data_IF_924793034191
#
_entry.id   IF_924793034191
#
_cell.length_a   1.000
_cell.length_b   1.000
_cell.length_c   1.000
_cell.angle_alpha   90.00
_cell.angle_beta   90.00
_cell.angle_gamma   90.00
#
_symmetry.space_group_name_H-M   'P 1'
#
loop_
_entity.id
_entity.type
_entity.pdbx_description
1 polymer ?
#
# COMPACT_ATOMS: atom_id res chain seq x y z
N UNK A 1 -4.27 -45.31 46.97
CA UNK A 1 -4.38 -43.58 47.49
C UNK A 1 -3.80 -43.46 45.78
N UNK A 2 -4.64 -43.41 44.88
CA UNK A 2 -5.45 -42.60 43.82
C UNK A 2 -5.14 -41.37 43.73
N UNK A 3 -4.34 -40.40 43.47
CA UNK A 3 -4.30 -39.16 43.19
C UNK A 3 -3.53 -38.33 41.96
N UNK A 4 -3.99 -37.99 40.91
CA UNK A 4 -3.25 -36.79 40.62
C UNK A 4 -2.11 -36.67 39.78
N UNK A 5 -1.71 -36.54 38.12
CA UNK A 5 -2.64 -35.99 37.15
C UNK A 5 -1.96 -36.21 35.65
N UNK A 6 -3.61 -36.25 34.87
CA UNK A 6 -3.12 -36.24 33.99
C UNK A 6 -3.17 -35.18 33.15
N UNK A 7 -2.10 -34.29 33.20
CA UNK A 7 -2.65 -32.40 32.21
C UNK A 7 -2.71 -33.30 30.93
N UNK A 8 -3.95 -33.09 30.30
CA UNK A 8 -4.86 -32.91 28.73
C UNK A 8 -3.76 -32.16 28.33
N UNK A 9 -3.37 -32.56 27.23
CA UNK A 9 -2.81 -31.29 26.60
C UNK A 9 -4.02 -31.18 25.35
N UNK A 10 -4.60 -30.48 25.80
CA UNK A 10 -6.02 -29.52 24.94
C UNK A 10 -5.67 -28.71 24.33
N UNK A 11 -5.23 -28.40 23.26
CA UNK A 11 -5.56 -27.48 21.99
C UNK A 11 -4.93 -26.43 22.12
N UNK A 12 -3.68 -25.70 21.79
CA UNK A 12 -3.27 -25.04 20.82
C UNK A 12 -3.40 -25.30 19.28
N UNK A 13 -4.26 -25.48 18.69
CA UNK A 13 -4.37 -25.41 17.71
C UNK A 13 -4.77 -23.66 17.30
N UNK A 14 -4.02 -23.00 17.68
CA UNK A 14 -4.09 -21.88 17.13
C UNK A 14 -4.26 -21.55 15.44
N UNK A 15 -5.11 -20.81 15.44
CA UNK A 15 -5.64 -20.49 14.33
C UNK A 15 -5.22 -19.58 13.26
N UNK A 16 -4.39 -20.35 12.61
CA UNK A 16 -3.61 -19.83 11.53
C UNK A 16 -4.44 -18.96 10.47
N UNK A 17 -5.49 -17.90 11.12
CA UNK A 17 -6.44 -17.46 9.93
C UNK A 17 -5.91 -16.07 9.63
N UNK A 18 -4.68 -15.49 8.96
CA UNK A 18 -4.56 -14.42 8.97
C UNK A 18 -3.66 -14.29 7.57
N UNK A 19 -3.45 -15.34 6.50
CA UNK A 19 -2.38 -15.59 5.96
C UNK A 19 -2.97 -15.23 3.81
N UNK A 20 -3.94 -15.16 3.87
CA UNK A 20 -4.85 -14.92 2.47
C UNK A 20 -4.64 -13.84 2.20
N UNK A 21 -5.32 -12.73 2.79
CA UNK A 21 -5.32 -11.17 3.10
C UNK A 21 -4.47 -10.45 2.45
N UNK A 22 -3.45 -10.86 3.44
CA UNK A 22 -2.42 -9.52 3.45
C UNK A 22 -1.73 -10.15 2.02
N UNK A 23 -1.55 -11.20 1.76
CA UNK A 23 -0.62 -12.04 0.43
C UNK A 23 -1.83 -10.71 -1.19
N UNK A 24 -3.26 -11.16 -1.05
CA UNK A 24 -3.60 -10.43 -1.71
C UNK A 24 -3.58 -8.97 -1.74
N UNK A 25 -3.18 -8.24 -0.75
CA UNK A 25 -2.96 -6.73 -0.61
C UNK A 25 -1.35 -7.01 -0.90
N UNK A 26 -0.62 -7.56 -1.39
CA UNK A 26 0.79 -8.09 -1.70
C UNK A 26 1.55 -7.11 -0.48
N UNK A 27 1.07 -7.33 0.76
CA UNK A 27 1.64 -6.67 2.20
C UNK A 27 2.20 -7.98 2.76
N UNK A 28 3.55 -7.79 4.10
CA UNK A 28 4.12 -8.74 4.54
C UNK A 28 5.25 -7.65 5.57
N UNK A 29 5.00 -8.54 6.78
CA UNK A 29 6.01 -8.01 7.70
C UNK A 29 7.25 -8.52 7.77
N UNK A 30 8.33 -7.24 7.88
CA UNK A 30 9.64 -7.82 8.47
C UNK A 30 9.75 -8.29 10.02
N UNK A 31 11.11 -8.30 10.03
CA UNK A 31 11.92 -9.28 11.39
C UNK A 31 11.03 -8.13 12.46
N UNK A 32 11.19 -6.86 12.34
CA UNK A 32 10.68 -5.81 13.51
C UNK A 32 9.41 -5.67 13.42
N UNK A 33 8.64 -6.30 12.92
CA UNK A 33 7.08 -6.23 12.76
C UNK A 33 6.66 -5.07 11.91
N UNK A 34 7.71 -4.57 11.20
CA UNK A 34 6.78 -3.49 10.02
C UNK A 34 6.06 -3.52 8.96
N UNK A 35 5.24 -2.92 9.13
CA UNK A 35 4.33 -3.68 7.58
C UNK A 35 4.86 -3.18 6.13
N UNK A 36 5.32 -3.57 5.15
CA UNK A 36 5.83 -3.55 3.95
C UNK A 36 5.35 -4.01 2.94
N UNK A 37 5.46 -3.79 1.60
CA UNK A 37 5.27 -4.13 0.47
C UNK A 37 5.92 -4.92 -0.27
N UNK A 38 5.42 -6.25 -0.56
CA UNK A 38 6.00 -6.66 -2.11
C UNK A 38 6.76 -5.92 -3.31
N UNK A 39 6.90 -6.00 -3.42
CA UNK A 39 7.57 -6.00 -5.15
C UNK A 39 7.00 -6.74 -5.97
N UNK A 40 6.10 -5.77 -7.56
CA UNK A 40 4.83 -6.57 -7.87
C UNK A 40 4.22 -5.71 -8.55
N UNK A 41 3.18 -6.08 -9.57
CA UNK A 41 2.46 -5.45 -10.25
C UNK A 41 1.00 -5.67 -9.73
N UNK A 42 0.16 -4.75 -9.22
CA UNK A 42 -1.22 -3.97 -8.79
C UNK A 42 -2.25 -3.93 -9.17
N UNK A 43 -3.18 -4.20 -9.06
CA UNK A 43 -4.60 -3.66 -10.08
C UNK A 43 -5.02 -2.87 -9.02
N UNK A 44 -5.38 -1.44 -9.11
CA UNK A 44 -6.02 -0.50 -8.21
C UNK A 44 -6.71 -0.11 -8.74
N UNK A 45 -8.65 0.33 -7.80
CA UNK A 45 -9.04 1.36 -8.24
C UNK A 45 -8.50 3.08 -8.13
N UNK A 46 -9.20 3.41 -9.35
CA UNK A 46 -8.36 5.42 -9.07
C UNK A 46 -9.32 6.21 -8.35
N UNK A 47 -9.05 7.09 -7.49
CA UNK A 47 -10.15 7.85 -6.91
C UNK A 47 -9.54 9.37 -7.08
N UNK A 48 -10.46 10.40 -6.90
CA UNK A 48 -10.24 11.62 -7.45
C UNK A 48 -9.61 12.23 -5.98
N UNK A 49 -8.23 13.01 -5.72
CA UNK A 49 -7.31 13.46 -4.65
C UNK A 49 -7.60 14.71 -4.88
N UNK A 50 -7.85 15.13 -3.78
CA UNK A 50 -8.40 16.97 -3.65
C UNK A 50 -8.19 17.18 -2.27
N UNK A 51 -8.14 18.78 -1.64
CA UNK A 51 -8.25 18.72 -0.10
C UNK A 51 -9.89 18.63 0.09
N UNK A 52 -10.41 18.41 -0.59
CA UNK A 52 -12.09 17.79 0.16
C UNK A 52 -12.18 16.53 0.05
N UNK A 53 -11.37 15.72 -0.45
CA UNK A 53 -11.35 13.93 -0.43
C UNK A 53 -9.88 13.55 0.61
N UNK A 54 -9.76 14.31 0.69
CA UNK A 54 -8.14 13.95 1.70
C UNK A 54 -8.74 13.00 2.95
N UNK A 55 -10.20 13.66 3.31
CA UNK A 55 -10.83 13.31 4.74
C UNK A 55 -11.89 12.20 4.86
N UNK A 56 -12.05 12.19 3.29
CA UNK A 56 -13.28 11.51 3.12
C UNK A 56 -13.09 9.73 3.38
N UNK A 57 -14.19 8.43 3.71
CA UNK A 57 -13.81 7.79 4.14
C UNK A 57 -13.55 7.02 2.22
N UNK A 58 -12.69 6.32 2.12
CA UNK A 58 -12.09 5.79 0.61
C UNK A 58 -13.78 5.25 -0.19
N UNK A 59 -14.24 4.40 1.27
CA UNK A 59 -15.57 3.81 0.03
C UNK A 59 -16.45 4.40 -0.04
N UNK A 60 -16.57 5.89 0.35
CA UNK A 60 -17.61 6.78 0.07
C UNK A 60 -16.85 7.62 -1.13
N UNK A 61 -15.96 7.43 -1.88
CA UNK A 61 -15.72 8.15 -3.55
C UNK A 61 -15.90 7.62 -4.77
N UNK A 62 -16.16 8.21 -5.56
CA UNK A 62 -16.46 7.70 -6.72
C UNK A 62 -15.18 7.17 -6.92
N UNK A 63 -15.05 5.62 -7.86
CA UNK A 63 -14.07 5.36 -8.45
C UNK A 63 -14.13 5.86 -9.96
N UNK A 64 -13.00 6.38 -10.61
CA UNK A 64 -13.06 7.10 -11.30
C UNK A 64 -11.80 6.44 -13.00
N UNK A 65 -11.81 5.47 -12.49
CA UNK A 65 -10.73 4.23 -12.94
C UNK A 65 -9.68 3.70 -12.36
N UNK A 66 -8.88 2.52 -13.40
CA UNK A 66 -8.26 2.00 -12.87
C UNK A 66 -7.29 1.52 -13.48
N UNK A 67 -6.28 1.40 -12.55
CA UNK A 67 -4.29 1.18 -12.49
C UNK A 67 -3.95 -0.24 -12.55
N UNK A 68 -2.79 -0.05 -13.20
CA UNK A 68 -1.54 -0.98 -12.73
C UNK A 68 -0.38 -0.32 -12.13
N UNK A 69 -0.32 -0.66 -10.94
CA UNK A 69 1.16 0.21 -10.15
C UNK A 69 1.84 -0.96 -10.15
N UNK A 70 3.38 -0.75 -10.71
CA UNK A 70 4.21 -2.04 -10.41
C UNK A 70 5.16 -1.18 -8.93
N UNK A 71 5.57 -1.66 -8.36
CA UNK A 71 6.04 -1.03 -7.20
C UNK A 71 7.77 -2.20 -7.42
N UNK A 72 8.57 -1.47 -6.90
CA UNK A 72 10.03 -1.65 -7.18
C UNK A 72 11.01 -1.05 -6.53
N UNK A 73 11.69 -1.71 -5.62
CA UNK A 73 13.20 -1.73 -4.32
C UNK A 73 14.03 -1.15 -5.91
N UNK A 74 14.67 0.08 -4.86
CA UNK A 74 15.96 0.12 -5.00
C UNK A 74 17.12 -0.75 -4.69
N UNK A 75 17.90 -1.23 -5.30
CA UNK A 75 18.93 -2.29 -4.44
C UNK A 75 20.35 -2.09 -3.40
N UNK A 76 20.22 -0.47 -3.46
CA UNK A 76 21.27 0.12 -2.64
C UNK A 76 20.33 0.75 -1.43
N UNK A 77 19.14 0.92 -1.43
CA UNK A 77 17.99 1.51 -0.47
C UNK A 77 16.95 0.95 0.22
N UNK A 78 16.77 1.91 1.07
CA UNK A 78 15.10 0.99 1.58
C UNK A 78 14.54 2.31 0.61
N UNK A 79 14.46 2.36 -0.79
CA UNK A 79 13.41 3.41 -1.74
C UNK A 79 12.93 2.92 -2.33
N UNK A 80 11.84 3.11 -2.92
CA UNK A 80 10.86 2.42 -3.91
C UNK A 80 10.05 3.40 -5.01
N UNK A 81 10.10 3.01 -6.33
CA UNK A 81 9.47 3.65 -7.27
C UNK A 81 8.34 2.95 -7.47
N UNK A 82 7.07 3.47 -8.19
CA UNK A 82 5.93 3.19 -8.91
C UNK A 82 6.07 3.39 -10.22
N UNK A 83 5.74 2.33 -11.06
CA UNK A 83 5.55 2.33 -12.82
C UNK A 83 4.15 2.78 -12.54
N UNK A 84 3.33 3.51 -13.14
CA UNK A 84 1.56 3.23 -12.82
C UNK A 84 1.45 3.51 -14.46
N UNK A 85 0.71 2.37 -14.37
CA UNK A 85 -0.73 2.66 -16.37
C UNK A 85 -1.71 3.07 -15.86
N UNK A 86 -2.69 3.57 -16.59
CA UNK A 86 -4.15 3.67 -16.03
C UNK A 86 -4.79 3.01 -17.50
N UNK A 87 -5.85 2.54 -17.61
CA UNK A 87 -6.75 2.56 -18.45
C UNK A 87 -6.39 2.80 -19.76
N UNK A 88 -6.68 4.35 -19.16
CA UNK A 88 -6.82 5.24 -20.66
C UNK A 88 -5.70 5.51 -21.24
N UNK A 89 -4.36 5.05 -20.67
CA UNK A 89 -2.86 4.66 -21.59
C UNK A 89 -1.65 5.63 -21.08
N UNK A 90 -2.36 6.33 -20.07
CA UNK A 90 -1.35 7.10 -19.52
C UNK A 90 -0.72 6.52 -18.37
N UNK A 91 1.13 6.72 -18.52
CA UNK A 91 1.99 6.67 -17.91
C UNK A 91 2.55 7.35 -17.22
N UNK A 92 3.26 6.84 -15.74
CA UNK A 92 3.67 7.82 -14.46
C UNK A 92 4.60 6.68 -13.90
N UNK A 93 5.85 7.31 -14.40
CA UNK A 93 7.23 6.90 -13.61
C UNK A 93 7.52 8.10 -12.46
N UNK A 94 7.78 7.17 -10.64
CA UNK A 94 8.06 8.11 -9.84
C UNK A 94 9.48 8.23 -10.00
N UNK A 95 10.27 8.86 -9.39
CA UNK A 95 11.49 8.75 -9.18
C UNK A 95 11.25 7.64 -7.63
N UNK A 96 12.33 7.41 -7.56
CA UNK A 96 12.88 6.58 -5.90
C UNK A 96 12.53 7.42 -4.80
N UNK A 97 11.49 7.38 -4.05
CA UNK A 97 10.65 7.41 -3.22
C UNK A 97 11.31 7.28 -1.73
N UNK A 98 11.58 8.28 -1.03
CA UNK A 98 12.57 7.96 0.43
C UNK A 98 11.32 7.17 1.31
N UNK A 99 11.92 6.20 2.11
CA UNK A 99 10.77 5.80 3.37
C UNK A 99 11.25 7.09 4.47
N UNK A 100 9.66 7.83 4.69
CA UNK A 100 9.64 8.74 5.62
C UNK A 100 9.36 8.44 6.91
N UNK A 101 8.43 7.06 6.85
CA UNK A 101 8.30 6.37 7.97
C UNK A 101 7.75 4.98 7.80
N UNK A 102 8.06 4.49 8.88
CA UNK A 102 8.24 2.75 8.89
C UNK A 102 7.32 2.13 10.11
N UNK A 103 6.74 1.69 10.06
CA UNK A 103 5.99 0.92 11.39
C UNK A 103 5.38 -0.16 11.06
N UNK A 104 4.24 -0.89 12.28
CA UNK A 104 3.51 -1.78 12.38
C UNK A 104 2.31 -1.90 12.00
N UNK A 105 1.73 -0.58 12.02
CA UNK A 105 0.63 -0.30 11.58
C UNK A 105 0.66 0.64 9.91
N UNK A 106 2.10 0.92 9.67
CA UNK A 106 2.28 1.89 8.74
C UNK A 106 3.69 1.80 8.12
N UNK A 107 3.77 1.94 6.56
CA UNK A 107 5.00 2.30 6.02
C UNK A 107 4.69 3.28 5.06
N UNK A 108 5.24 4.70 4.77
CA UNK A 108 5.34 6.09 3.78
C UNK A 108 6.75 5.91 3.16
N UNK A 109 6.47 5.88 1.79
CA UNK A 109 7.68 6.36 1.19
C UNK A 109 7.03 7.79 0.30
N UNK A 110 7.85 8.64 0.25
CA UNK A 110 7.32 10.33 -0.59
C UNK A 110 8.14 10.59 -0.95
N UNK A 111 8.06 11.35 -1.96
CA UNK A 111 9.36 12.44 -2.93
C UNK A 111 7.98 13.62 -2.65
N UNK A 112 8.96 14.98 -2.91
CA UNK A 112 8.10 16.02 -3.25
C UNK A 112 8.99 17.22 -3.75
N UNK A 113 8.56 17.87 -4.97
CA UNK A 113 9.29 18.83 -5.52
C UNK A 113 8.47 20.71 -5.60
N UNK A 114 8.38 21.39 -6.02
CA UNK A 114 7.35 22.39 -5.87
C UNK A 114 5.99 22.14 -6.56
N UNK A 115 6.29 21.15 -7.99
CA UNK A 115 5.02 20.70 -8.82
C UNK A 115 4.59 19.33 -8.46
N UNK A 116 5.19 18.54 -7.82
CA UNK A 116 4.85 16.75 -8.03
C UNK A 116 4.95 16.27 -6.47
N UNK A 117 4.08 15.79 -6.02
CA UNK A 117 3.89 15.35 -4.78
C UNK A 117 3.62 13.58 -5.00
N UNK A 118 4.38 12.97 -4.83
CA UNK A 118 4.57 11.02 -5.19
C UNK A 118 4.29 10.48 -3.76
N UNK A 119 3.28 10.25 -3.53
CA UNK A 119 3.32 8.94 -2.25
C UNK A 119 2.43 8.01 -2.51
N UNK A 120 3.47 6.42 -1.52
CA UNK A 120 2.96 4.82 -1.32
C UNK A 120 2.98 4.87 0.11
N UNK A 121 1.59 4.48 0.70
CA UNK A 121 1.38 4.43 1.76
C UNK A 121 0.86 2.85 2.18
N UNK A 122 1.39 2.34 2.65
CA UNK A 122 1.29 0.84 3.47
C UNK A 122 0.84 0.76 4.42
N UNK A 123 -0.46 -0.21 4.37
CA UNK A 123 -1.16 0.43 5.78
C UNK A 123 -2.21 -0.83 5.91
N UNK A 124 -1.85 -1.66 6.98
CA UNK A 124 -2.87 -3.22 7.25
C UNK A 124 -4.14 -3.18 6.70
N UNK A 125 -5.11 -2.07 7.29
CA UNK A 125 -6.57 -2.84 6.78
C UNK A 125 -6.93 -2.44 5.45
N UNK A 126 -6.16 -1.68 4.57
CA UNK A 126 -6.09 -0.78 3.28
C UNK A 126 -5.28 -1.61 2.18
N UNK A 127 -4.24 -2.14 2.35
CA UNK A 127 -3.01 -2.39 1.56
C UNK A 127 -2.18 -1.12 1.56
N UNK A 128 -1.82 -1.35 -0.11
CA UNK A 128 -1.59 -0.29 -1.10
C UNK A 128 -1.96 1.18 -1.19
N UNK A 129 -1.75 1.83 -0.76
CA UNK A 129 -2.04 3.14 -1.30
C UNK A 129 -1.25 4.22 -1.86
N UNK A 130 -1.20 4.22 -3.18
CA UNK A 130 -0.80 5.77 -4.04
C UNK A 130 -1.13 7.10 -4.26
N UNK A 131 -0.54 7.85 -3.85
CA UNK A 131 -0.67 9.50 -3.67
C UNK A 131 -0.49 10.39 -5.05
N UNK A 132 -0.69 10.36 -6.22
CA UNK A 132 -0.10 11.16 -7.18
C UNK A 132 -1.04 12.57 -6.91
N UNK A 133 -0.17 14.03 -6.64
CA UNK A 133 -0.34 15.10 -7.65
C UNK A 133 0.35 15.94 -8.53
N UNK A 134 -0.04 15.90 -9.20
CA UNK A 134 1.44 16.92 -10.11
C UNK A 134 0.29 18.20 -11.08
N UNK A 135 0.97 19.46 -10.17
CA UNK A 135 0.71 20.63 -10.71
C UNK A 135 1.42 21.15 -11.71
N UNK A 136 0.97 21.58 -12.62
CA UNK A 136 1.51 22.62 -14.08
C UNK A 136 1.25 22.63 -15.04
N UNK A 137 0.99 23.87 -15.71
CA UNK A 137 0.09 23.82 -16.88
C UNK A 137 -0.34 22.88 -18.12
N UNK A 138 -1.44 21.98 -18.03
CA UNK A 138 -1.97 20.95 -18.94
C UNK A 138 -1.81 20.56 -19.30
N UNK A 139 -1.05 19.71 -17.44
CA UNK A 139 -0.94 18.08 -17.51
C UNK A 139 -1.05 17.44 -15.78
N UNK A 140 -2.04 18.62 -15.18
CA UNK A 140 -2.11 18.17 -13.83
C UNK A 140 -3.17 16.62 -13.73
N UNK A 141 -2.77 15.96 -12.47
CA UNK A 141 -2.85 15.03 -12.22
C UNK A 141 -3.39 15.17 -10.74
N UNK A 142 -4.18 14.95 -10.05
CA UNK A 142 -4.43 14.55 -8.46
C UNK A 142 -5.47 13.71 -8.33
N UNK A 143 -4.73 12.77 -8.28
CA UNK A 143 -5.44 11.08 -7.86
C UNK A 143 -5.11 10.47 -6.38
N UNK A 144 -5.69 9.27 -6.03
CA UNK A 144 -5.34 8.61 -5.36
C UNK A 144 -5.74 7.01 -6.05
N UNK A 145 -5.00 6.16 -5.60
CA UNK A 145 -5.03 4.62 -6.19
C UNK A 145 -5.25 3.87 -4.76
N UNK A 146 -6.09 3.30 -4.62
CA UNK A 146 -6.24 2.43 -3.51
C UNK A 146 -6.74 0.91 -4.07
N UNK A 147 -7.27 0.08 -2.86
CA UNK A 147 -8.17 -1.38 -3.35
C UNK A 147 -7.20 -2.08 -4.27
N UNK A 148 -5.82 -1.96 -4.04
CA UNK A 148 -4.87 -2.41 -4.61
C UNK A 148 -4.77 -4.08 -4.37
N UNK A 149 -4.78 -4.92 -5.31
CA UNK A 149 -4.24 -6.30 -5.24
C UNK A 149 -3.55 -6.57 -6.02
N UNK A 150 -2.74 -7.62 -5.37
CA UNK A 150 -1.24 -8.11 -6.36
C UNK A 150 -1.62 -9.08 -7.40
#
# INVERSE_FOLDING_TARGET
>A
MLNKIVVVLMFLSGVAGASSTLNELGVYRDKNFNILVTDGRYSCSIYPYSQRTKDAELDSLPVIGESIITIESDKHSDSKRMLIVSHNGMKIETPFMINLRKGSTETVYATMSREDMYVLAINEPKGVIAIIKREGEGNETNVMMANCTL
#
